data_IF_712563544377
#
_entry.id   IF_712563544377
#
_cell.length_a   1.000
_cell.length_b   1.000
_cell.length_c   1.000
_cell.angle_alpha   90.00
_cell.angle_beta   90.00
_cell.angle_gamma   90.00
#
_symmetry.space_group_name_H-M   'P 1'
#
loop_
_entity.id
_entity.type
_entity.pdbx_description
1 polymer ?
2 non-polymer ?
3 non-polymer ?
4 water ?
#
# COMPACT_ATOMS: atom_id res chain seq x y z
N UNK A 1 -1.37 22.38 5.68
CA UNK A 1 -0.77 21.06 5.39
C UNK A 1 0.69 21.05 5.79
N UNK A 2 1.02 20.27 6.82
CA UNK A 2 2.40 20.17 7.32
C UNK A 2 2.69 18.68 7.27
N UNK A 3 1.72 17.93 7.77
CA UNK A 3 1.78 16.48 7.79
C UNK A 3 0.70 15.94 6.88
N UNK A 4 1.12 15.37 5.77
CA UNK A 4 0.22 14.85 4.75
C UNK A 4 0.37 13.34 4.65
N UNK A 5 -0.71 12.59 4.75
CA UNK A 5 -0.66 11.13 4.60
C UNK A 5 -1.13 10.75 3.19
N UNK A 6 -0.51 9.77 2.55
CA UNK A 6 -0.93 9.32 1.22
C UNK A 6 -1.26 7.84 1.32
N UNK A 7 -2.52 7.47 1.15
CA UNK A 7 -2.90 6.07 1.23
C UNK A 7 -3.85 5.62 0.12
N UNK A 8 -3.98 4.31 -0.07
CA UNK A 8 -4.87 3.83 -1.09
C UNK A 8 -6.25 3.65 -0.55
N UNK A 9 -7.24 4.15 -1.29
CA UNK A 9 -8.67 4.10 -0.93
C UNK A 9 -9.36 2.77 -1.16
N UNK A 10 -8.76 1.90 -1.96
CA UNK A 10 -9.43 0.66 -2.31
C UNK A 10 -8.79 -0.62 -1.82
N UNK A 11 -8.37 -1.49 -2.73
CA UNK A 11 -7.76 -2.75 -2.39
C UNK A 11 -6.35 -2.68 -2.95
N UNK A 12 -5.76 -1.50 -2.97
CA UNK A 12 -4.43 -1.36 -3.49
C UNK A 12 -4.40 -1.03 -4.98
N UNK A 13 -3.20 -0.90 -5.52
CA UNK A 13 -3.02 -0.62 -6.94
C UNK A 13 -3.59 0.65 -7.50
N UNK A 14 -3.84 1.62 -6.63
CA UNK A 14 -4.37 2.91 -7.03
C UNK A 14 -3.33 3.88 -7.60
N UNK A 15 -2.04 3.59 -7.47
CA UNK A 15 -1.01 4.48 -8.00
C UNK A 15 -0.40 5.43 -6.97
N UNK A 16 -0.11 4.89 -5.80
CA UNK A 16 0.42 5.68 -4.72
C UNK A 16 1.84 6.21 -4.92
N UNK A 17 2.71 5.39 -5.48
CA UNK A 17 4.09 5.82 -5.70
C UNK A 17 4.27 7.12 -6.45
N UNK A 18 3.61 7.25 -7.60
CA UNK A 18 3.76 8.45 -8.39
C UNK A 18 3.43 9.70 -7.60
N UNK A 19 2.31 9.67 -6.88
CA UNK A 19 1.86 10.84 -6.12
C UNK A 19 2.81 11.23 -4.98
N UNK A 20 3.45 10.24 -4.37
CA UNK A 20 4.40 10.51 -3.30
C UNK A 20 5.59 11.25 -3.90
N UNK A 21 6.22 10.64 -4.90
CA UNK A 21 7.35 11.25 -5.58
C UNK A 21 7.00 12.67 -5.98
N UNK A 22 5.95 12.80 -6.77
CA UNK A 22 5.48 14.09 -7.22
C UNK A 22 5.45 15.15 -6.14
N UNK A 23 4.75 14.86 -5.04
CA UNK A 23 4.58 15.82 -3.95
C UNK A 23 5.77 16.04 -3.02
N UNK A 24 6.68 15.08 -2.97
CA UNK A 24 7.81 15.24 -2.08
C UNK A 24 8.82 16.26 -2.54
N UNK A 25 8.45 17.02 -3.56
CA UNK A 25 9.31 18.05 -4.08
C UNK A 25 9.55 19.03 -2.93
N UNK A 26 8.56 19.14 -2.05
CA UNK A 26 8.61 20.07 -0.90
C UNK A 26 8.86 19.47 0.49
N UNK A 27 8.67 18.17 0.62
CA UNK A 27 8.83 17.48 1.89
C UNK A 27 10.26 17.33 2.34
N UNK A 28 10.50 17.37 3.64
CA UNK A 28 11.84 17.13 4.12
C UNK A 28 11.93 15.61 4.40
N UNK A 29 10.79 15.00 4.77
CA UNK A 29 10.73 13.56 5.09
C UNK A 29 9.56 12.81 4.42
N UNK A 30 9.79 11.52 4.14
CA UNK A 30 8.77 10.60 3.59
C UNK A 30 8.91 9.43 4.57
N UNK A 31 7.81 8.90 5.08
CA UNK A 31 7.89 7.81 6.06
C UNK A 31 7.01 6.63 5.72
N UNK A 32 7.56 5.41 5.67
CA UNK A 32 6.74 4.21 5.45
C UNK A 32 6.29 3.83 6.85
N UNK A 33 5.05 3.41 7.04
CA UNK A 33 4.57 3.09 8.38
C UNK A 33 3.94 1.74 8.53
N UNK A 34 3.89 0.95 7.46
CA UNK A 34 3.30 -0.39 7.56
C UNK A 34 3.61 -1.26 6.36
N UNK A 35 3.32 -2.55 6.48
CA UNK A 35 3.58 -3.45 5.38
C UNK A 35 5.01 -3.90 5.37
N UNK A 36 5.44 -4.50 4.27
CA UNK A 36 6.80 -4.97 4.21
C UNK A 36 7.38 -4.62 2.86
N UNK A 37 8.17 -5.55 2.36
CA UNK A 37 8.80 -5.35 1.08
C UNK A 37 7.85 -5.82 0.03
N UNK A 38 6.55 -5.51 0.17
CA UNK A 38 5.50 -5.93 -0.79
C UNK A 38 4.67 -4.74 -1.29
N UNK A 39 5.32 -3.59 -1.44
CA UNK A 39 4.60 -2.44 -1.88
C UNK A 39 4.33 -2.33 -3.35
N UNK A 40 5.38 -2.42 -4.17
CA UNK A 40 5.20 -2.32 -5.61
C UNK A 40 4.76 -0.94 -6.04
N UNK A 41 5.53 0.07 -5.64
CA UNK A 41 5.26 1.46 -5.99
C UNK A 41 6.15 1.84 -7.18
N UNK A 42 5.49 2.02 -8.33
CA UNK A 42 6.14 2.38 -9.60
C UNK A 42 6.36 3.87 -9.81
N UNK A 43 7.56 4.24 -10.23
CA UNK A 43 7.90 5.63 -10.47
C UNK A 43 8.39 5.79 -11.91
N UNK A 44 7.75 6.67 -12.67
CA UNK A 44 8.13 6.91 -14.04
C UNK A 44 8.58 8.36 -14.15
N UNK A 45 9.89 8.56 -14.16
CA UNK A 45 10.45 9.90 -14.25
C UNK A 45 11.08 10.14 -15.61
N UNK A 46 10.48 11.07 -16.36
CA UNK A 46 10.96 11.45 -17.69
C UNK A 46 11.30 10.24 -18.54
N UNK A 47 10.55 9.15 -18.35
CA UNK A 47 10.83 7.97 -19.12
C UNK A 47 11.33 6.78 -18.31
N UNK A 48 12.24 6.99 -17.35
CA UNK A 48 12.75 5.87 -16.56
C UNK A 48 11.80 5.41 -15.46
N UNK A 49 11.63 4.09 -15.37
CA UNK A 49 10.71 3.50 -14.42
C UNK A 49 11.39 2.73 -13.31
N UNK A 50 11.07 3.10 -12.07
CA UNK A 50 11.61 2.48 -10.86
C UNK A 50 10.46 1.83 -10.11
N UNK A 51 10.70 0.65 -9.56
CA UNK A 51 9.69 -0.04 -8.79
C UNK A 51 10.29 -0.26 -7.39
N UNK A 52 9.67 0.29 -6.37
CA UNK A 52 10.18 0.17 -5.01
C UNK A 52 9.23 -0.64 -4.15
N UNK A 53 9.76 -1.57 -3.36
CA UNK A 53 8.92 -2.36 -2.47
C UNK A 53 9.08 -1.99 -1.01
N UNK A 54 10.31 -1.72 -0.58
CA UNK A 54 10.58 -1.41 0.81
C UNK A 54 10.97 0.03 1.02
N UNK A 55 11.98 0.46 0.28
CA UNK A 55 12.48 1.82 0.41
C UNK A 55 11.39 2.82 0.01
N UNK A 56 11.18 3.87 0.81
CA UNK A 56 10.16 4.84 0.45
C UNK A 56 10.34 5.51 -0.91
N UNK A 57 9.24 5.94 -1.49
CA UNK A 57 9.24 6.58 -2.80
C UNK A 57 9.75 8.00 -2.86
N UNK A 58 10.41 8.47 -1.83
CA UNK A 58 10.96 9.82 -1.93
C UNK A 58 12.45 9.70 -2.14
N UNK A 59 12.92 8.48 -2.35
CA UNK A 59 14.34 8.20 -2.49
C UNK A 59 15.08 8.80 -3.67
N UNK A 60 14.36 9.17 -4.73
CA UNK A 60 15.04 9.75 -5.88
C UNK A 60 15.23 11.24 -5.73
N UNK A 61 14.51 11.86 -4.79
CA UNK A 61 14.63 13.30 -4.60
C UNK A 61 15.85 13.65 -3.74
N UNK A 62 16.56 14.70 -4.13
CA UNK A 62 17.79 15.12 -3.46
C UNK A 62 17.68 15.77 -2.08
N UNK A 63 16.67 16.62 -1.91
CA UNK A 63 16.42 17.36 -0.66
C UNK A 63 15.70 16.61 0.50
N UNK A 64 15.18 15.43 0.20
CA UNK A 64 14.38 14.62 1.11
C UNK A 64 15.15 13.51 1.78
N UNK A 65 14.70 13.12 2.97
CA UNK A 65 15.27 12.02 3.75
C UNK A 65 14.18 10.98 3.94
N UNK A 66 14.47 9.73 3.60
CA UNK A 66 13.48 8.68 3.72
C UNK A 66 13.68 7.87 4.98
N UNK A 67 12.59 7.52 5.62
CA UNK A 67 12.63 6.78 6.86
C UNK A 67 11.70 5.59 6.77
N UNK A 68 12.03 4.51 7.45
CA UNK A 68 11.18 3.33 7.49
C UNK A 68 10.80 3.25 8.98
N UNK A 69 9.53 3.55 9.28
CA UNK A 69 9.03 3.55 10.63
C UNK A 69 8.94 2.19 11.27
N UNK A 70 8.67 2.17 12.56
CA UNK A 70 8.57 0.95 13.34
C UNK A 70 7.45 0.00 12.92
N UNK A 71 6.48 0.48 12.13
CA UNK A 71 5.40 -0.41 11.75
C UNK A 71 5.80 -1.36 10.64
N UNK A 72 6.85 -1.01 9.91
CA UNK A 72 7.30 -1.81 8.80
C UNK A 72 8.04 -3.08 9.20
N UNK A 73 7.55 -4.24 8.80
CA UNK A 73 8.28 -5.47 9.11
C UNK A 73 9.37 -5.53 8.04
N UNK A 74 10.61 -5.42 8.50
CA UNK A 74 11.77 -5.33 7.62
C UNK A 74 12.59 -6.58 7.35
N UNK A 75 13.02 -6.71 6.10
CA UNK A 75 13.83 -7.83 5.62
C UNK A 75 15.19 -7.28 5.16
N UNK A 76 16.27 -7.71 5.81
CA UNK A 76 17.63 -7.29 5.51
C UNK A 76 18.01 -7.64 4.09
N UNK A 77 17.60 -8.83 3.65
CA UNK A 77 17.88 -9.29 2.30
C UNK A 77 17.23 -8.38 1.26
N UNK A 78 15.92 -8.19 1.37
CA UNK A 78 15.21 -7.34 0.43
C UNK A 78 15.78 -5.94 0.46
N UNK A 79 16.10 -5.45 1.65
CA UNK A 79 16.64 -4.10 1.80
C UNK A 79 17.98 -4.01 1.08
N UNK A 80 18.81 -5.02 1.25
CA UNK A 80 20.12 -5.02 0.62
C UNK A 80 20.01 -4.97 -0.91
N UNK A 81 19.22 -5.88 -1.49
CA UNK A 81 19.01 -5.96 -2.93
C UNK A 81 18.46 -4.67 -3.52
N UNK A 82 17.56 -4.02 -2.81
CA UNK A 82 16.96 -2.79 -3.30
C UNK A 82 17.93 -1.62 -3.19
N UNK A 83 18.84 -1.72 -2.22
CA UNK A 83 19.86 -0.71 -2.01
C UNK A 83 20.85 -0.80 -3.13
N UNK A 84 21.23 -2.04 -3.46
CA UNK A 84 22.20 -2.28 -4.53
C UNK A 84 21.69 -1.74 -5.87
N UNK A 85 20.48 -2.12 -6.28
CA UNK A 85 19.89 -1.63 -7.53
C UNK A 85 19.99 -0.10 -7.62
N UNK A 86 19.50 0.58 -6.58
CA UNK A 86 19.51 2.03 -6.56
C UNK A 86 20.88 2.68 -6.55
N UNK A 87 21.85 2.04 -5.91
CA UNK A 87 23.21 2.57 -5.88
C UNK A 87 23.82 2.36 -7.26
N UNK A 88 23.52 1.21 -7.86
CA UNK A 88 24.01 0.89 -9.20
C UNK A 88 23.58 1.97 -10.16
N UNK A 89 22.31 2.37 -10.05
CA UNK A 89 21.76 3.41 -10.91
C UNK A 89 22.31 4.79 -10.55
N UNK A 90 23.10 4.86 -9.48
CA UNK A 90 23.67 6.14 -9.07
C UNK A 90 22.98 6.88 -7.95
N UNK A 91 21.97 6.26 -7.36
CA UNK A 91 21.23 6.86 -6.25
C UNK A 91 22.01 6.58 -4.96
N UNK A 92 22.46 7.64 -4.27
CA UNK A 92 23.23 7.50 -3.02
C UNK A 92 22.32 7.11 -1.85
N UNK A 93 21.71 5.94 -1.95
CA UNK A 93 20.79 5.42 -0.96
C UNK A 93 21.23 5.54 0.49
N UNK A 94 22.51 5.28 0.74
CA UNK A 94 23.02 5.34 2.10
C UNK A 94 23.06 6.72 2.76
N UNK A 95 23.01 7.79 1.99
CA UNK A 95 23.06 9.12 2.58
C UNK A 95 21.68 9.69 2.92
N UNK A 96 20.61 9.02 2.50
CA UNK A 96 19.29 9.54 2.79
C UNK A 96 18.22 8.57 3.25
N UNK A 97 18.63 7.43 3.78
CA UNK A 97 17.69 6.45 4.28
C UNK A 97 17.99 6.24 5.76
N UNK A 98 16.94 6.24 6.58
CA UNK A 98 17.07 5.98 8.01
C UNK A 98 15.98 4.99 8.40
N UNK A 99 16.23 4.20 9.45
CA UNK A 99 15.22 3.25 9.89
C UNK A 99 15.02 3.23 11.39
N UNK A 100 13.97 2.55 11.84
CA UNK A 100 13.66 2.50 13.25
C UNK A 100 14.14 1.19 13.82
N UNK A 101 14.76 1.24 15.00
CA UNK A 101 15.27 0.04 15.67
C UNK A 101 14.16 -0.83 16.22
N UNK A 102 12.92 -0.39 16.05
CA UNK A 102 11.79 -1.15 16.54
C UNK A 102 11.14 -1.98 15.43
N UNK A 103 11.69 -1.89 14.22
CA UNK A 103 11.15 -2.64 13.09
C UNK A 103 11.34 -4.11 13.32
N UNK A 104 10.27 -4.90 13.21
CA UNK A 104 10.44 -6.35 13.42
C UNK A 104 11.28 -6.83 12.23
N UNK A 105 12.01 -7.94 12.36
CA UNK A 105 12.80 -8.47 11.24
C UNK A 105 12.08 -9.66 10.60
N UNK A 106 11.98 -9.68 9.28
CA UNK A 106 11.37 -10.83 8.61
C UNK A 106 12.57 -11.67 8.21
N UNK A 107 12.46 -12.98 8.41
CA UNK A 107 13.56 -13.87 8.06
C UNK A 107 13.01 -15.16 7.45
N UNK A 108 13.89 -15.92 6.80
CA UNK A 108 13.53 -17.16 6.12
C UNK A 108 12.35 -17.96 6.64
N UNK A 109 12.37 -18.34 7.92
CA UNK A 109 11.27 -19.14 8.45
C UNK A 109 9.92 -18.49 8.29
N UNK A 110 9.93 -17.19 8.12
CA UNK A 110 8.69 -16.44 7.95
C UNK A 110 8.09 -16.71 6.58
N UNK A 111 8.92 -16.64 5.53
CA UNK A 111 8.47 -16.90 4.17
C UNK A 111 8.04 -18.35 4.12
N UNK A 112 8.84 -19.18 4.77
CA UNK A 112 8.58 -20.61 4.86
C UNK A 112 7.21 -20.90 5.47
N UNK A 113 6.89 -20.20 6.54
CA UNK A 113 5.61 -20.37 7.22
C UNK A 113 4.47 -19.85 6.37
N UNK A 114 4.72 -18.75 5.68
CA UNK A 114 3.76 -18.09 4.79
C UNK A 114 3.31 -19.06 3.68
N UNK A 115 4.29 -19.68 3.03
CA UNK A 115 4.00 -20.65 2.00
C UNK A 115 3.22 -21.80 2.64
N UNK A 116 3.74 -22.29 3.76
CA UNK A 116 3.09 -23.39 4.46
C UNK A 116 1.62 -23.17 4.75
N UNK A 117 1.29 -22.04 5.37
CA UNK A 117 -0.10 -21.75 5.74
C UNK A 117 -0.99 -21.60 4.53
N UNK A 118 -0.46 -21.02 3.46
CA UNK A 118 -1.24 -20.85 2.26
C UNK A 118 -1.54 -22.19 1.61
N UNK A 119 -0.49 -22.98 1.43
CA UNK A 119 -0.60 -24.32 0.85
C UNK A 119 -1.65 -25.12 1.64
N UNK A 120 -1.63 -24.96 2.95
CA UNK A 120 -2.56 -25.66 3.84
C UNK A 120 -4.00 -25.13 3.80
N UNK A 121 -4.19 -23.85 3.52
CA UNK A 121 -5.53 -23.28 3.43
C UNK A 121 -6.32 -23.89 2.27
N UNK A 122 -5.59 -24.42 1.30
CA UNK A 122 -6.25 -25.03 0.16
C UNK A 122 -7.12 -24.03 -0.56
N UNK A 123 -8.39 -24.38 -0.74
CA UNK A 123 -9.33 -23.51 -1.47
C UNK A 123 -9.74 -22.24 -0.75
N UNK A 124 -9.38 -22.13 0.52
CA UNK A 124 -9.73 -20.94 1.28
C UNK A 124 -8.45 -20.10 1.46
N UNK A 125 -7.48 -20.34 0.58
CA UNK A 125 -6.21 -19.61 0.58
C UNK A 125 -6.52 -18.15 0.42
N UNK A 126 -5.66 -17.32 0.99
CA UNK A 126 -5.85 -15.88 0.98
C UNK A 126 -5.38 -15.20 -0.30
N UNK A 127 -4.21 -15.61 -0.78
CA UNK A 127 -3.62 -15.02 -1.97
C UNK A 127 -2.43 -14.18 -1.59
N UNK A 128 -1.78 -14.55 -0.49
CA UNK A 128 -0.61 -13.84 0.06
C UNK A 128 0.45 -13.50 -0.98
N UNK A 129 1.15 -12.38 -0.80
CA UNK A 129 2.21 -12.01 -1.75
C UNK A 129 3.41 -12.92 -1.59
N UNK A 130 3.36 -13.81 -0.60
CA UNK A 130 4.42 -14.78 -0.36
C UNK A 130 5.70 -14.30 0.28
N UNK A 131 5.73 -13.06 0.76
CA UNK A 131 6.95 -12.52 1.36
C UNK A 131 7.12 -12.71 2.88
N UNK A 132 6.29 -13.56 3.47
CA UNK A 132 6.38 -13.81 4.89
C UNK A 132 5.96 -12.67 5.80
N UNK A 133 5.18 -11.75 5.26
CA UNK A 133 4.70 -10.58 5.98
C UNK A 133 3.78 -10.95 7.17
N UNK A 134 2.74 -11.72 6.90
CA UNK A 134 1.81 -12.12 7.96
C UNK A 134 2.51 -12.81 9.11
N UNK A 135 3.37 -13.80 8.84
CA UNK A 135 4.01 -14.42 10.01
C UNK A 135 4.90 -13.48 10.87
N UNK A 136 5.60 -12.55 10.23
CA UNK A 136 6.45 -11.59 10.94
C UNK A 136 5.59 -10.77 11.90
N UNK A 137 4.47 -10.23 11.44
CA UNK A 137 3.62 -9.47 12.34
C UNK A 137 3.16 -10.37 13.48
N UNK A 138 2.82 -11.61 13.15
CA UNK A 138 2.36 -12.56 14.16
C UNK A 138 3.39 -12.73 15.29
N UNK A 139 4.66 -12.82 14.93
CA UNK A 139 5.70 -12.97 15.93
C UNK A 139 5.74 -11.77 16.85
N UNK A 140 5.61 -10.59 16.27
CA UNK A 140 5.63 -9.32 17.00
C UNK A 140 4.57 -9.19 18.10
N UNK A 141 3.30 -9.37 17.77
CA UNK A 141 2.28 -9.24 18.80
C UNK A 141 2.41 -10.34 19.85
N UNK A 142 3.16 -11.39 19.54
CA UNK A 142 3.36 -12.48 20.49
C UNK A 142 4.63 -12.27 21.27
N UNK A 143 5.28 -11.14 21.05
CA UNK A 143 6.51 -10.77 21.75
C UNK A 143 7.66 -11.76 21.70
N UNK A 144 7.72 -12.53 20.62
CA UNK A 144 8.80 -13.50 20.47
C UNK A 144 9.74 -13.15 19.33
N UNK A 145 9.36 -12.17 18.52
CA UNK A 145 10.15 -11.81 17.35
C UNK A 145 11.31 -10.88 17.57
N UNK A 146 12.22 -10.85 16.61
CA UNK A 146 13.41 -10.01 16.72
C UNK A 146 13.15 -8.64 16.12
N UNK A 147 14.04 -7.67 16.37
CA UNK A 147 13.86 -6.32 15.86
C UNK A 147 15.23 -5.82 15.49
N UNK A 148 15.31 -4.75 14.69
CA UNK A 148 16.62 -4.24 14.27
C UNK A 148 17.55 -3.98 15.44
N UNK A 149 16.98 -3.54 16.54
CA UNK A 149 17.76 -3.25 17.73
C UNK A 149 18.42 -4.49 18.29
N UNK A 150 17.77 -5.65 18.12
CA UNK A 150 18.34 -6.89 18.62
C UNK A 150 19.73 -7.13 18.02
N UNK A 151 20.00 -6.49 16.89
CA UNK A 151 21.28 -6.64 16.21
C UNK A 151 22.43 -5.85 16.85
N UNK A 152 22.15 -5.14 17.93
CA UNK A 152 23.22 -4.40 18.57
C UNK A 152 24.11 -5.38 19.33
N UNK A 153 23.48 -6.40 19.91
CA UNK A 153 24.21 -7.44 20.67
C UNK A 153 24.27 -8.74 19.87
N UNK A 154 25.37 -8.92 19.16
CA UNK A 154 25.59 -10.11 18.34
C UNK A 154 25.42 -11.40 19.15
N UNK A 155 25.89 -11.35 20.39
CA UNK A 155 25.83 -12.48 21.31
C UNK A 155 24.38 -12.85 21.66
N UNK A 156 23.63 -11.90 22.21
CA UNK A 156 22.26 -12.16 22.60
C UNK A 156 21.43 -12.50 21.40
N UNK A 157 21.75 -11.84 20.28
CA UNK A 157 21.05 -12.08 19.02
C UNK A 157 20.97 -13.58 18.73
N UNK A 158 22.11 -14.23 18.76
CA UNK A 158 22.19 -15.66 18.49
C UNK A 158 21.27 -16.46 19.39
N UNK A 159 21.30 -16.16 20.68
CA UNK A 159 20.47 -16.87 21.65
C UNK A 159 18.99 -16.80 21.27
N UNK A 160 18.49 -15.57 21.10
CA UNK A 160 17.10 -15.33 20.74
C UNK A 160 16.73 -16.03 19.45
N UNK A 161 17.53 -15.82 18.41
CA UNK A 161 17.31 -16.42 17.10
C UNK A 161 17.10 -17.93 17.27
N UNK A 162 17.97 -18.51 18.07
CA UNK A 162 17.92 -19.93 18.32
C UNK A 162 16.63 -20.39 18.99
N UNK A 163 16.12 -19.62 19.93
CA UNK A 163 14.90 -20.00 20.64
C UNK A 163 13.69 -19.87 19.70
N UNK A 164 13.75 -18.87 18.82
CA UNK A 164 12.65 -18.64 17.90
C UNK A 164 12.60 -19.72 16.84
N UNK A 165 13.69 -19.88 16.10
CA UNK A 165 13.75 -20.89 15.04
C UNK A 165 13.40 -22.29 15.55
N UNK A 166 13.75 -22.60 16.80
CA UNK A 166 13.45 -23.89 17.37
C UNK A 166 11.94 -24.12 17.38
N UNK A 167 11.19 -23.10 17.82
CA UNK A 167 9.74 -23.17 17.89
C UNK A 167 9.09 -23.28 16.52
N UNK A 168 9.52 -22.44 15.58
CA UNK A 168 8.99 -22.42 14.22
C UNK A 168 9.28 -23.68 13.43
N UNK A 169 10.55 -24.11 13.47
CA UNK A 169 10.95 -25.32 12.77
C UNK A 169 10.12 -26.50 13.26
N UNK A 170 9.72 -26.46 14.53
CA UNK A 170 8.90 -27.52 15.08
C UNK A 170 7.60 -27.54 14.28
N UNK A 171 6.82 -26.45 14.33
CA UNK A 171 5.56 -26.42 13.58
C UNK A 171 5.72 -26.75 12.09
N UNK A 172 6.83 -26.31 11.50
CA UNK A 172 7.10 -26.58 10.09
C UNK A 172 7.21 -28.08 9.88
N UNK A 173 8.32 -28.61 10.35
CA UNK A 173 8.61 -30.02 10.25
C UNK A 173 7.52 -30.95 10.79
N UNK A 174 7.10 -30.72 12.02
CA UNK A 174 6.10 -31.58 12.66
C UNK A 174 4.64 -31.37 12.33
N UNK A 175 4.22 -30.13 12.09
CA UNK A 175 2.81 -29.90 11.80
C UNK A 175 2.53 -29.73 10.30
N UNK A 176 3.35 -28.94 9.64
CA UNK A 176 3.20 -28.71 8.20
C UNK A 176 3.93 -29.77 7.38
N UNK A 177 4.68 -30.63 8.07
CA UNK A 177 5.43 -31.67 7.40
C UNK A 177 6.31 -31.03 6.32
N UNK A 178 6.87 -29.87 6.62
CA UNK A 178 7.69 -29.16 5.65
C UNK A 178 9.14 -29.04 6.10
N UNK A 179 9.99 -28.65 5.17
CA UNK A 179 11.41 -28.49 5.42
C UNK A 179 11.68 -27.60 6.62
N UNK A 180 12.68 -27.95 7.41
CA UNK A 180 13.05 -27.15 8.56
C UNK A 180 13.93 -26.05 7.95
N UNK A 181 14.23 -25.00 8.71
CA UNK A 181 15.03 -23.91 8.18
C UNK A 181 16.37 -23.83 8.90
N UNK A 182 17.45 -23.79 8.14
CA UNK A 182 18.80 -23.76 8.70
C UNK A 182 19.17 -22.55 9.53
N UNK A 183 19.31 -22.79 10.82
CA UNK A 183 19.68 -21.78 11.80
C UNK A 183 20.96 -21.03 11.43
N UNK A 184 22.05 -21.77 11.20
CA UNK A 184 23.34 -21.16 10.87
C UNK A 184 23.30 -20.32 9.60
N UNK A 185 22.50 -20.76 8.63
CA UNK A 185 22.34 -20.02 7.38
C UNK A 185 21.81 -18.62 7.73
N UNK A 186 20.62 -18.59 8.33
CA UNK A 186 19.95 -17.35 8.74
C UNK A 186 20.91 -16.49 9.55
N UNK A 187 21.47 -17.08 10.59
CA UNK A 187 22.40 -16.40 11.46
C UNK A 187 23.53 -15.72 10.73
N UNK A 188 24.20 -16.45 9.86
CA UNK A 188 25.32 -15.87 9.12
C UNK A 188 24.86 -14.80 8.14
N UNK A 189 23.77 -15.09 7.45
CA UNK A 189 23.23 -14.14 6.48
C UNK A 189 22.91 -12.79 7.15
N UNK A 190 22.28 -12.85 8.32
CA UNK A 190 21.91 -11.64 9.05
C UNK A 190 23.11 -10.88 9.56
N UNK A 191 24.11 -11.60 10.08
CA UNK A 191 25.30 -10.97 10.62
C UNK A 191 26.06 -10.17 9.57
N UNK A 192 26.05 -10.68 8.34
CA UNK A 192 26.73 -10.03 7.21
C UNK A 192 26.13 -8.67 6.92
N UNK A 193 24.81 -8.62 6.88
CA UNK A 193 24.06 -7.40 6.61
C UNK A 193 23.92 -6.54 7.88
N UNK A 194 23.97 -7.19 9.04
CA UNK A 194 23.81 -6.53 10.34
C UNK A 194 24.42 -5.17 10.56
N UNK A 195 25.59 -4.90 10.01
CA UNK A 195 26.20 -3.61 10.22
C UNK A 195 25.75 -2.45 9.33
N UNK A 196 25.06 -2.76 8.23
CA UNK A 196 24.56 -1.69 7.37
C UNK A 196 23.26 -1.20 7.99
N UNK A 197 22.53 -2.13 8.59
CA UNK A 197 21.27 -1.83 9.25
C UNK A 197 21.47 -0.87 10.43
N UNK A 198 22.25 -1.30 11.42
CA UNK A 198 22.49 -0.48 12.60
C UNK A 198 23.10 0.88 12.29
N UNK A 199 23.89 0.97 11.24
CA UNK A 199 24.50 2.25 10.89
C UNK A 199 23.44 3.27 10.53
N UNK A 200 22.26 2.78 10.15
CA UNK A 200 21.18 3.64 9.71
C UNK A 200 20.06 3.91 10.71
N UNK A 201 20.16 3.30 11.88
CA UNK A 201 19.16 3.47 12.93
C UNK A 201 18.98 4.94 13.40
N UNK A 202 17.75 5.28 13.77
CA UNK A 202 17.40 6.63 14.26
C UNK A 202 16.13 6.55 15.12
N UNK A 203 15.95 7.51 16.03
CA UNK A 203 14.73 7.51 16.86
C UNK A 203 13.71 8.32 16.07
N UNK A 204 12.83 7.59 15.37
CA UNK A 204 11.81 8.21 14.52
C UNK A 204 10.77 9.06 15.23
N UNK A 205 10.18 8.56 16.31
CA UNK A 205 9.21 9.32 17.08
C UNK A 205 9.79 10.67 17.48
N UNK A 206 11.02 10.68 17.99
CA UNK A 206 11.70 11.91 18.39
C UNK A 206 11.99 12.80 17.19
N UNK A 207 12.51 12.19 16.14
CA UNK A 207 12.80 12.96 14.93
C UNK A 207 11.53 13.62 14.37
N UNK A 208 10.41 12.88 14.36
CA UNK A 208 9.15 13.44 13.86
C UNK A 208 8.58 14.51 14.80
N UNK A 209 8.82 14.39 16.11
CA UNK A 209 8.36 15.42 17.05
C UNK A 209 9.15 16.69 16.79
N UNK A 210 10.44 16.54 16.47
CA UNK A 210 11.28 17.69 16.15
C UNK A 210 10.82 18.39 14.88
N UNK A 211 10.58 17.61 13.82
CA UNK A 211 10.13 18.14 12.55
C UNK A 211 8.85 18.93 12.74
N UNK A 212 8.00 18.41 13.62
CA UNK A 212 6.75 19.06 13.93
C UNK A 212 7.04 20.47 14.51
N UNK A 213 8.04 20.58 15.39
CA UNK A 213 8.40 21.86 16.00
C UNK A 213 9.07 22.81 15.01
N UNK A 214 9.98 22.30 14.18
CA UNK A 214 10.67 23.13 13.19
C UNK A 214 9.70 23.55 12.08
N UNK A 215 8.56 22.88 12.01
CA UNK A 215 7.58 23.17 10.97
C UNK A 215 7.97 22.57 9.63
N UNK A 216 8.64 21.43 9.65
CA UNK A 216 9.03 20.75 8.43
C UNK A 216 7.81 20.06 7.86
N UNK A 217 7.84 19.81 6.55
CA UNK A 217 6.78 19.11 5.84
C UNK A 217 7.13 17.62 5.86
N UNK A 218 6.18 16.78 6.25
CA UNK A 218 6.36 15.34 6.32
C UNK A 218 5.24 14.67 5.52
N UNK A 219 5.64 13.64 4.76
CA UNK A 219 4.75 12.86 3.87
C UNK A 219 4.80 11.41 4.36
N UNK A 220 3.67 10.80 4.65
CA UNK A 220 3.67 9.41 5.09
C UNK A 220 3.18 8.62 3.88
N UNK A 221 3.76 7.48 3.61
CA UNK A 221 3.40 6.72 2.43
C UNK A 221 2.83 5.36 2.73
N UNK A 222 1.52 5.23 2.64
CA UNK A 222 0.92 3.95 2.92
C UNK A 222 1.08 3.02 1.74
N UNK A 223 0.99 1.72 1.99
CA UNK A 223 1.08 0.72 0.93
C UNK A 223 -0.27 -0.02 0.98
N UNK A 224 -0.49 -1.04 0.15
CA UNK A 224 -1.78 -1.77 0.10
C UNK A 224 -2.96 -0.78 -0.03
N UNK A 225 -4.07 -1.02 0.66
CA UNK A 225 -5.18 -0.11 0.57
C UNK A 225 -6.16 -0.33 1.71
N UNK A 226 -7.01 0.66 1.97
CA UNK A 226 -7.99 0.61 3.03
C UNK A 226 -8.74 -0.69 3.27
N UNK A 227 -9.32 -1.31 2.25
CA UNK A 227 -10.11 -2.52 2.50
C UNK A 227 -9.32 -3.78 2.72
N UNK A 228 -8.01 -3.65 2.81
CA UNK A 228 -7.08 -4.75 3.08
C UNK A 228 -6.55 -4.58 4.53
N UNK A 229 -7.04 -3.57 5.25
CA UNK A 229 -6.68 -3.28 6.63
C UNK A 229 -7.08 -4.49 7.47
N UNK A 230 -6.18 -4.95 8.35
CA UNK A 230 -6.45 -6.12 9.23
C UNK A 230 -7.67 -5.98 10.12
N UNK A 231 -7.96 -4.76 10.55
CA UNK A 231 -9.12 -4.53 11.41
C UNK A 231 -10.42 -4.28 10.66
N UNK A 232 -10.38 -3.31 9.75
CA UNK A 232 -11.55 -2.88 9.03
C UNK A 232 -11.72 -3.40 7.60
N UNK A 233 -10.81 -4.25 7.15
CA UNK A 233 -10.94 -4.76 5.80
C UNK A 233 -11.91 -5.91 5.68
N UNK A 234 -11.84 -6.60 4.54
CA UNK A 234 -12.70 -7.76 4.26
C UNK A 234 -12.01 -9.02 4.82
N UNK A 235 -11.81 -9.03 6.13
CA UNK A 235 -11.16 -10.13 6.85
C UNK A 235 -11.79 -11.48 6.51
N UNK A 236 -10.98 -12.53 6.33
CA UNK A 236 -9.51 -12.67 6.41
C UNK A 236 -8.75 -12.38 5.15
N UNK A 237 -9.45 -12.04 4.07
CA UNK A 237 -8.78 -11.74 2.83
C UNK A 237 -8.34 -10.35 3.06
N UNK A 238 -7.18 -10.23 3.70
CA UNK A 238 -6.73 -8.93 4.13
C UNK A 238 -5.25 -9.01 4.46
N UNK A 239 -4.60 -7.86 4.64
CA UNK A 239 -3.18 -7.90 4.98
C UNK A 239 -3.05 -7.84 6.51
N UNK A 240 -1.86 -8.10 7.04
CA UNK A 240 -1.72 -8.12 8.50
C UNK A 240 -1.41 -6.82 9.25
N UNK A 241 -1.38 -5.70 8.56
CA UNK A 241 -1.09 -4.43 9.20
C UNK A 241 -2.27 -3.51 8.97
N UNK A 242 -2.32 -2.39 9.71
CA UNK A 242 -3.38 -1.41 9.50
C UNK A 242 -2.93 -0.53 8.36
N UNK A 243 -3.73 -0.51 7.32
CA UNK A 243 -3.43 0.29 6.14
C UNK A 243 -4.09 1.67 6.24
N UNK A 244 -5.10 1.78 7.13
CA UNK A 244 -5.83 3.02 7.32
C UNK A 244 -4.94 4.07 8.00
N UNK A 245 -5.35 5.34 7.92
CA UNK A 245 -4.60 6.45 8.48
C UNK A 245 -4.22 6.34 9.96
N UNK A 246 -4.91 5.47 10.69
CA UNK A 246 -4.59 5.29 12.09
C UNK A 246 -3.24 4.61 12.23
N UNK A 247 -2.81 3.89 11.21
CA UNK A 247 -1.53 3.21 11.26
C UNK A 247 -0.37 4.17 11.19
N UNK A 248 -0.66 5.43 10.88
CA UNK A 248 0.43 6.40 10.81
C UNK A 248 1.00 6.63 12.20
N UNK A 249 0.13 6.82 13.18
CA UNK A 249 0.55 7.07 14.55
C UNK A 249 1.21 5.84 15.18
N UNK A 250 0.48 4.76 15.14
CA UNK A 250 0.87 3.45 15.61
C UNK A 250 2.20 2.97 14.99
N UNK A 251 2.44 3.27 13.72
CA UNK A 251 3.63 2.80 13.01
C UNK A 251 4.80 3.74 12.79
N UNK A 252 4.67 4.98 13.24
CA UNK A 252 5.77 5.92 13.12
C UNK A 252 5.98 6.67 14.45
N UNK A 253 4.96 6.68 15.29
CA UNK A 253 5.06 7.35 16.58
C UNK A 253 4.64 8.82 16.58
N UNK A 254 4.03 9.32 15.51
CA UNK A 254 3.61 10.71 15.50
C UNK A 254 2.24 10.79 16.18
N UNK A 255 2.05 11.71 17.13
CA UNK A 255 0.76 11.82 17.80
C UNK A 255 -0.39 12.00 16.82
N UNK A 256 -1.54 11.34 17.06
CA UNK A 256 -2.69 11.47 16.15
C UNK A 256 -3.21 12.87 15.90
N UNK A 257 -2.99 13.80 16.81
CA UNK A 257 -3.46 15.16 16.58
C UNK A 257 -2.60 15.91 15.54
N UNK A 258 -1.52 15.32 15.06
CA UNK A 258 -0.68 16.03 14.12
C UNK A 258 -0.85 15.71 12.65
N UNK A 259 -1.79 14.83 12.31
CA UNK A 259 -2.04 14.48 10.91
C UNK A 259 -2.85 15.66 10.39
N UNK A 260 -2.33 16.37 9.39
CA UNK A 260 -3.04 17.55 8.87
C UNK A 260 -3.94 17.34 7.66
N UNK A 261 -3.57 16.45 6.76
CA UNK A 261 -4.36 16.21 5.57
C UNK A 261 -4.14 14.76 5.17
N UNK A 262 -5.22 14.07 4.81
CA UNK A 262 -5.14 12.69 4.35
C UNK A 262 -5.60 12.61 2.90
N UNK A 263 -4.69 12.26 1.99
CA UNK A 263 -4.98 12.14 0.56
C UNK A 263 -5.30 10.69 0.22
N UNK A 264 -6.49 10.47 -0.31
CA UNK A 264 -6.92 9.13 -0.71
C UNK A 264 -6.69 9.00 -2.21
N UNK A 265 -5.87 8.05 -2.60
CA UNK A 265 -5.56 7.78 -3.99
C UNK A 265 -6.71 6.90 -4.45
N UNK A 266 -7.44 7.37 -5.48
CA UNK A 266 -8.62 6.70 -6.00
C UNK A 266 -8.45 6.28 -7.45
N UNK A 267 -8.35 4.99 -7.73
CA UNK A 267 -8.25 4.54 -9.13
C UNK A 267 -9.65 4.70 -9.79
N UNK A 268 -9.72 5.10 -11.05
CA UNK A 268 -11.03 5.33 -11.69
C UNK A 268 -11.91 4.12 -11.83
N UNK A 269 -11.35 2.94 -11.64
CA UNK A 269 -12.09 1.69 -11.67
C UNK A 269 -11.47 0.88 -10.54
N UNK A 270 -12.04 -0.29 -10.27
CA UNK A 270 -11.58 -1.12 -9.17
C UNK A 270 -10.71 -2.28 -9.57
N UNK A 271 -9.86 -2.73 -8.64
CA UNK A 271 -9.04 -3.91 -8.81
C UNK A 271 -8.82 -4.56 -7.46
N UNK A 272 -8.42 -5.82 -7.51
CA UNK A 272 -8.14 -6.63 -6.33
C UNK A 272 -7.19 -7.74 -6.84
N UNK A 273 -6.27 -8.21 -6.00
CA UNK A 273 -5.34 -9.29 -6.36
C UNK A 273 -5.48 -10.25 -5.21
N UNK A 274 -5.73 -11.52 -5.49
CA UNK A 274 -5.88 -12.45 -4.39
C UNK A 274 -7.35 -12.70 -4.23
N UNK A 275 -7.70 -13.50 -3.24
CA UNK A 275 -9.08 -13.88 -2.99
C UNK A 275 -9.87 -12.80 -2.29
N UNK A 276 -11.14 -13.01 -2.04
CA UNK A 276 -11.90 -12.00 -1.32
C UNK A 276 -13.08 -11.41 -2.06
N UNK A 277 -14.05 -10.89 -1.32
CA UNK A 277 -15.25 -10.28 -1.88
C UNK A 277 -14.87 -9.16 -2.83
N UNK A 278 -15.76 -8.85 -3.76
CA UNK A 278 -15.53 -7.79 -4.74
C UNK A 278 -16.86 -7.60 -5.45
N UNK A 279 -17.80 -6.92 -4.81
CA UNK A 279 -19.14 -6.67 -5.38
C UNK A 279 -19.26 -6.32 -6.88
N UNK A 280 -18.44 -5.40 -7.38
CA UNK A 280 -18.51 -4.95 -8.75
C UNK A 280 -17.57 -5.60 -9.76
N UNK A 281 -17.09 -6.80 -9.47
CA UNK A 281 -16.17 -7.48 -10.39
C UNK A 281 -16.81 -7.76 -11.72
N UNK A 282 -16.05 -7.55 -12.78
CA UNK A 282 -16.49 -7.75 -14.17
C UNK A 282 -15.94 -9.03 -14.77
N UNK A 283 -16.78 -9.77 -15.47
CA UNK A 283 -16.33 -11.00 -16.11
C UNK A 283 -16.46 -10.98 -17.63
N UNK A 284 -16.83 -9.83 -18.20
CA UNK A 284 -17.02 -9.75 -19.64
C UNK A 284 -15.94 -9.00 -20.42
N UNK A 285 -16.29 -8.56 -21.63
CA UNK A 285 -15.36 -7.83 -22.48
C UNK A 285 -14.84 -6.56 -21.82
N UNK A 286 -15.67 -5.92 -20.99
CA UNK A 286 -15.28 -4.68 -20.27
C UNK A 286 -14.24 -5.06 -19.21
N UNK A 287 -14.50 -6.14 -18.50
CA UNK A 287 -13.54 -6.60 -17.53
C UNK A 287 -12.22 -6.79 -18.25
N UNK A 288 -12.27 -7.45 -19.42
CA UNK A 288 -11.11 -7.73 -20.27
C UNK A 288 -10.37 -6.44 -20.70
N UNK A 289 -11.15 -5.45 -21.09
CA UNK A 289 -10.66 -4.15 -21.55
C UNK A 289 -9.90 -3.41 -20.44
N UNK A 290 -10.55 -3.27 -19.28
CA UNK A 290 -9.97 -2.58 -18.16
C UNK A 290 -8.66 -3.22 -17.82
N UNK A 291 -8.62 -4.55 -17.83
CA UNK A 291 -7.37 -5.26 -17.52
C UNK A 291 -6.29 -4.95 -18.53
N UNK A 292 -6.66 -4.95 -19.80
CA UNK A 292 -5.70 -4.69 -20.85
C UNK A 292 -5.23 -3.26 -20.95
N UNK A 293 -6.15 -2.29 -20.95
CA UNK A 293 -5.73 -0.90 -21.06
C UNK A 293 -5.11 -0.44 -19.73
N UNK A 294 -5.56 -1.03 -18.64
CA UNK A 294 -5.05 -0.67 -17.33
C UNK A 294 -3.67 -1.24 -17.14
N UNK A 295 -3.36 -2.30 -17.89
CA UNK A 295 -2.06 -2.96 -17.81
C UNK A 295 -1.99 -3.61 -16.43
N UNK A 296 -3.06 -4.32 -16.08
CA UNK A 296 -3.20 -4.99 -14.80
C UNK A 296 -2.75 -6.47 -14.80
N UNK A 297 -1.74 -6.81 -15.61
CA UNK A 297 -1.24 -8.17 -15.69
C UNK A 297 -0.59 -8.68 -14.42
N UNK A 298 0.22 -7.83 -13.80
CA UNK A 298 0.85 -8.23 -12.55
C UNK A 298 2.32 -8.64 -12.54
N UNK A 299 2.73 -9.11 -11.37
CA UNK A 299 4.09 -9.54 -11.07
C UNK A 299 4.42 -10.96 -11.53
N UNK A 300 3.57 -11.92 -11.14
CA UNK A 300 3.73 -13.31 -11.52
C UNK A 300 2.37 -13.98 -11.48
N UNK A 301 2.44 -15.31 -11.45
CA UNK A 301 1.30 -16.21 -11.39
C UNK A 301 0.41 -15.85 -10.23
N UNK A 302 -0.88 -15.74 -10.51
CA UNK A 302 -1.81 -15.39 -9.46
C UNK A 302 -1.75 -13.89 -9.18
N UNK A 303 -0.74 -13.21 -9.72
CA UNK A 303 -0.63 -11.78 -9.51
C UNK A 303 -1.19 -10.93 -10.65
N UNK A 304 -2.11 -11.52 -11.42
CA UNK A 304 -2.77 -10.81 -12.49
C UNK A 304 -3.99 -10.22 -11.76
N UNK A 305 -4.24 -8.94 -11.97
CA UNK A 305 -5.33 -8.25 -11.28
C UNK A 305 -6.76 -8.39 -11.76
N UNK A 306 -7.70 -8.60 -10.84
CA UNK A 306 -9.13 -8.69 -11.14
C UNK A 306 -9.63 -7.25 -11.34
N UNK A 307 -10.62 -7.02 -12.21
CA UNK A 307 -11.09 -5.66 -12.47
C UNK A 307 -12.59 -5.50 -12.29
N UNK A 308 -13.08 -4.26 -12.18
CA UNK A 308 -14.51 -4.03 -11.98
C UNK A 308 -14.85 -2.55 -12.00
N UNK A 309 -16.12 -2.19 -11.84
CA UNK A 309 -16.50 -0.79 -11.85
C UNK A 309 -16.18 -0.13 -10.46
N UNK A 310 -16.08 1.20 -10.45
CA UNK A 310 -15.79 1.96 -9.22
C UNK A 310 -16.92 1.72 -8.25
N UNK A 311 -16.58 1.41 -7.00
CA UNK A 311 -17.57 1.10 -5.99
C UNK A 311 -17.63 2.26 -5.00
N UNK A 312 -18.61 3.13 -5.21
CA UNK A 312 -18.84 4.30 -4.39
C UNK A 312 -19.31 3.99 -2.94
N UNK A 313 -19.79 2.76 -2.69
CA UNK A 313 -20.25 2.39 -1.36
C UNK A 313 -19.05 2.03 -0.51
N UNK A 314 -18.07 1.39 -1.15
CA UNK A 314 -16.85 1.00 -0.48
C UNK A 314 -15.94 2.19 -0.32
N UNK A 315 -15.90 3.06 -1.31
CA UNK A 315 -15.07 4.25 -1.19
C UNK A 315 -15.61 5.09 -0.04
N UNK A 316 -16.92 5.17 0.09
CA UNK A 316 -17.50 5.95 1.17
C UNK A 316 -17.07 5.43 2.55
N UNK A 317 -16.84 4.12 2.65
CA UNK A 317 -16.37 3.54 3.92
C UNK A 317 -14.95 4.02 4.15
N UNK A 318 -14.15 4.01 3.10
CA UNK A 318 -12.78 4.49 3.19
C UNK A 318 -12.79 5.94 3.66
N UNK A 319 -13.73 6.73 3.21
CA UNK A 319 -13.79 8.12 3.62
C UNK A 319 -13.87 8.25 5.14
N UNK A 320 -14.76 7.50 5.79
CA UNK A 320 -14.89 7.63 7.23
C UNK A 320 -13.73 7.06 8.04
N UNK A 321 -13.25 5.88 7.66
CA UNK A 321 -12.15 5.27 8.38
C UNK A 321 -10.90 6.14 8.43
N UNK A 322 -10.64 6.89 7.37
CA UNK A 322 -9.44 7.74 7.27
C UNK A 322 -9.60 9.24 7.45
N UNK A 323 -10.84 9.70 7.60
CA UNK A 323 -11.16 11.13 7.68
C UNK A 323 -10.44 11.77 6.49
N UNK A 324 -10.66 11.21 5.29
CA UNK A 324 -10.01 11.72 4.08
C UNK A 324 -10.29 13.20 3.94
N UNK A 325 -9.35 13.90 3.31
CA UNK A 325 -9.48 15.35 3.09
C UNK A 325 -9.72 15.62 1.59
N UNK A 326 -9.09 14.80 0.74
CA UNK A 326 -9.22 14.96 -0.70
C UNK A 326 -8.82 13.65 -1.35
N UNK A 327 -9.19 13.47 -2.62
CA UNK A 327 -8.86 12.26 -3.40
C UNK A 327 -7.87 12.64 -4.50
N UNK A 328 -7.26 11.65 -5.14
CA UNK A 328 -6.37 11.89 -6.26
C UNK A 328 -6.82 10.82 -7.22
N UNK A 329 -7.51 11.21 -8.29
CA UNK A 329 -8.03 10.26 -9.24
C UNK A 329 -6.91 9.79 -10.16
N UNK A 330 -6.74 8.49 -10.29
CA UNK A 330 -5.71 7.97 -11.18
C UNK A 330 -6.35 7.12 -12.28
N UNK A 331 -5.69 7.05 -13.42
CA UNK A 331 -6.17 6.25 -14.53
C UNK A 331 -7.56 6.49 -15.08
N UNK A 332 -7.96 7.75 -15.20
CA UNK A 332 -9.27 8.06 -15.80
C UNK A 332 -9.10 7.65 -17.27
N UNK A 333 -7.91 7.87 -17.84
CA UNK A 333 -7.66 7.50 -19.22
C UNK A 333 -8.05 6.06 -19.64
N UNK A 334 -8.02 5.09 -18.72
CA UNK A 334 -8.35 3.71 -19.08
C UNK A 334 -9.80 3.59 -19.49
N UNK A 335 -10.64 4.50 -19.05
CA UNK A 335 -12.04 4.45 -19.40
C UNK A 335 -12.29 5.07 -20.75
N UNK A 336 -11.30 5.76 -21.32
CA UNK A 336 -11.48 6.38 -22.63
C UNK A 336 -12.14 5.46 -23.67
N UNK A 337 -13.10 6.00 -24.42
CA UNK A 337 -13.74 5.21 -25.46
C UNK A 337 -14.90 4.32 -25.12
N UNK A 338 -15.09 3.96 -23.86
CA UNK A 338 -16.22 3.12 -23.51
C UNK A 338 -17.52 3.84 -23.87
N UNK A 339 -18.55 3.11 -24.26
CA UNK A 339 -19.83 3.72 -24.58
C UNK A 339 -20.44 4.41 -23.36
N UNK A 340 -20.54 3.67 -22.25
CA UNK A 340 -21.09 4.21 -21.03
C UNK A 340 -20.29 3.62 -19.87
N UNK A 341 -20.08 4.45 -18.85
CA UNK A 341 -19.36 4.06 -17.64
C UNK A 341 -20.38 3.92 -16.50
N UNK A 342 -20.12 3.02 -15.56
CA UNK A 342 -21.03 2.81 -14.42
C UNK A 342 -20.34 3.01 -13.08
N UNK A 343 -21.15 3.15 -12.04
CA UNK A 343 -20.68 3.27 -10.68
C UNK A 343 -21.72 2.88 -9.63
N UNK A 344 -21.33 1.92 -8.79
CA UNK A 344 -22.16 1.37 -7.72
C UNK A 344 -22.53 2.46 -6.70
N UNK A 345 -23.82 2.65 -6.43
CA UNK A 345 -24.26 3.66 -5.47
C UNK A 345 -24.97 3.07 -4.27
N UNK A 346 -25.22 1.76 -4.29
CA UNK A 346 -25.88 1.10 -3.16
C UNK A 346 -25.76 -0.40 -3.31
N UNK A 347 -26.07 -1.17 -2.28
CA UNK A 347 -25.94 -2.62 -2.38
C UNK A 347 -27.30 -3.27 -2.15
N UNK A 348 -27.62 -4.29 -2.95
CA UNK A 348 -28.88 -4.99 -2.74
C UNK A 348 -28.54 -6.23 -1.93
N UNK A 349 -29.11 -6.30 -0.75
CA UNK A 349 -28.91 -7.41 0.17
C UNK A 349 -29.65 -8.66 -0.29
N UNK A 350 -29.24 -9.84 0.18
CA UNK A 350 -29.88 -11.10 -0.20
C UNK A 350 -31.40 -11.08 0.01
N UNK A 351 -31.80 -10.40 1.08
CA UNK A 351 -33.18 -10.27 1.46
C UNK A 351 -33.90 -9.06 0.86
N UNK A 352 -33.33 -8.44 -0.17
CA UNK A 352 -33.99 -7.29 -0.78
C UNK A 352 -33.71 -5.91 -0.21
N UNK A 353 -33.01 -5.83 0.92
CA UNK A 353 -32.67 -4.54 1.52
C UNK A 353 -31.66 -3.75 0.66
N UNK A 354 -31.89 -2.46 0.53
CA UNK A 354 -30.95 -1.64 -0.21
C UNK A 354 -30.18 -0.80 0.80
N UNK A 355 -28.86 -1.02 0.87
CA UNK A 355 -28.01 -0.27 1.79
C UNK A 355 -26.93 0.52 1.12
N UNK A 356 -26.44 1.50 1.84
CA UNK A 356 -25.37 2.37 1.37
C UNK A 356 -24.11 2.17 2.20
N UNK A 357 -24.10 1.11 3.00
CA UNK A 357 -22.95 0.82 3.84
C UNK A 357 -22.42 -0.59 3.58
N UNK A 358 -21.10 -0.69 3.49
CA UNK A 358 -20.46 -1.96 3.23
C UNK A 358 -20.59 -2.89 4.41
N UNK A 359 -20.60 -4.20 4.15
CA UNK A 359 -20.69 -5.21 5.19
C UNK A 359 -19.27 -5.25 5.80
N UNK A 360 -19.11 -5.89 6.97
CA UNK A 360 -17.79 -5.97 7.60
C UNK A 360 -16.98 -7.20 7.21
N UNK A 361 -17.44 -8.38 7.60
CA UNK A 361 -16.74 -9.64 7.30
C UNK A 361 -17.09 -10.24 5.94
N UNK A 362 -16.07 -10.77 5.28
CA UNK A 362 -16.20 -11.37 3.94
C UNK A 362 -17.45 -12.21 3.73
N UNK A 363 -17.84 -12.96 4.74
CA UNK A 363 -19.01 -13.83 4.66
C UNK A 363 -20.31 -13.06 4.44
N UNK A 364 -20.35 -11.82 4.90
CA UNK A 364 -21.55 -11.00 4.76
C UNK A 364 -21.58 -10.28 3.41
N UNK A 365 -20.43 -10.27 2.75
CA UNK A 365 -20.31 -9.65 1.44
C UNK A 365 -20.81 -10.67 0.41
N UNK A 366 -20.85 -11.93 0.82
CA UNK A 366 -21.26 -13.06 -0.01
C UNK A 366 -22.30 -12.84 -1.10
N UNK A 367 -23.51 -12.45 -0.74
CA UNK A 367 -24.54 -12.27 -1.75
C UNK A 367 -25.02 -10.87 -2.06
N UNK A 368 -24.12 -9.91 -2.02
CA UNK A 368 -24.50 -8.54 -2.31
C UNK A 368 -24.41 -8.33 -3.82
N UNK A 369 -25.35 -7.56 -4.35
CA UNK A 369 -25.38 -7.24 -5.78
C UNK A 369 -25.27 -5.74 -5.84
N UNK A 370 -24.39 -5.22 -6.70
CA UNK A 370 -24.23 -3.78 -6.83
C UNK A 370 -25.42 -3.14 -7.52
N UNK A 371 -25.72 -1.89 -7.17
CA UNK A 371 -26.80 -1.16 -7.80
C UNK A 371 -26.06 0.00 -8.42
N UNK A 372 -26.02 0.02 -9.74
CA UNK A 372 -25.29 1.01 -10.50
C UNK A 372 -26.02 2.24 -10.95
N UNK A 373 -25.24 3.24 -11.33
CA UNK A 373 -25.73 4.46 -11.90
C UNK A 373 -24.96 4.48 -13.21
N UNK A 374 -25.64 4.56 -14.33
CA UNK A 374 -24.96 4.54 -15.61
C UNK A 374 -24.88 5.93 -16.17
N UNK A 375 -23.80 6.22 -16.88
CA UNK A 375 -23.64 7.53 -17.46
C UNK A 375 -22.80 7.41 -18.70
N UNK A 376 -22.95 8.35 -19.63
CA UNK A 376 -22.19 8.34 -20.88
C UNK A 376 -20.71 8.45 -20.73
N UNK A 377 -20.02 7.72 -21.59
CA UNK A 377 -18.57 7.74 -21.63
C UNK A 377 -18.12 8.91 -22.49
N UNK A 378 -16.87 8.88 -22.94
CA UNK A 378 -16.32 9.97 -23.75
C UNK A 378 -15.38 9.39 -24.78
N UNK A 379 -15.35 9.97 -25.96
CA UNK A 379 -14.51 9.43 -27.02
C UNK A 379 -13.10 9.96 -27.11
N UNK A 380 -12.88 11.20 -26.69
CA UNK A 380 -11.54 11.77 -26.79
C UNK A 380 -10.58 11.28 -25.73
N UNK A 381 -9.29 11.42 -26.04
CA UNK A 381 -8.24 10.99 -25.15
C UNK A 381 -8.07 11.95 -24.00
N UNK A 382 -7.85 11.41 -22.82
CA UNK A 382 -7.63 12.20 -21.62
C UNK A 382 -6.22 11.95 -21.12
N UNK A 383 -5.51 11.05 -21.77
CA UNK A 383 -4.16 10.72 -21.39
C UNK A 383 -3.24 11.91 -21.57
N UNK A 384 -2.41 12.17 -20.57
CA UNK A 384 -1.49 13.28 -20.63
C UNK A 384 -2.07 14.68 -20.50
N UNK A 385 -3.39 14.80 -20.43
CA UNK A 385 -4.05 16.11 -20.30
C UNK A 385 -3.52 16.81 -19.05
N UNK A 386 -2.98 18.01 -19.22
CA UNK A 386 -2.41 18.80 -18.11
C UNK A 386 -3.32 19.91 -17.59
N UNK A 387 -4.37 20.23 -18.32
CA UNK A 387 -5.28 21.28 -17.89
C UNK A 387 -6.72 20.78 -17.85
N UNK A 388 -7.48 21.24 -16.87
CA UNK A 388 -8.88 20.84 -16.74
C UNK A 388 -9.70 21.11 -17.99
N UNK A 389 -9.53 22.27 -18.61
CA UNK A 389 -10.28 22.64 -19.81
C UNK A 389 -10.24 21.55 -20.88
N UNK A 390 -9.12 20.83 -20.97
CA UNK A 390 -8.94 19.77 -21.94
C UNK A 390 -9.68 18.48 -21.64
N UNK A 391 -10.48 18.45 -20.59
CA UNK A 391 -11.22 17.25 -20.26
C UNK A 391 -12.62 17.34 -20.81
N UNK A 392 -13.06 16.29 -21.49
CA UNK A 392 -14.40 16.27 -22.07
C UNK A 392 -15.47 16.42 -20.98
N UNK A 393 -16.55 17.11 -21.31
CA UNK A 393 -17.64 17.32 -20.37
C UNK A 393 -18.12 16.02 -19.73
N UNK A 394 -18.14 14.94 -20.49
CA UNK A 394 -18.61 13.67 -19.92
C UNK A 394 -17.66 13.16 -18.83
N UNK A 395 -16.36 13.39 -19.03
CA UNK A 395 -15.33 12.98 -18.05
C UNK A 395 -15.45 13.86 -16.81
N UNK A 396 -15.70 15.15 -17.00
CA UNK A 396 -15.87 16.06 -15.89
C UNK A 396 -17.08 15.68 -15.05
N UNK A 397 -18.16 15.23 -15.69
CA UNK A 397 -19.37 14.82 -14.96
C UNK A 397 -19.14 13.55 -14.15
N UNK A 398 -18.28 12.68 -14.61
CA UNK A 398 -18.02 11.45 -13.88
C UNK A 398 -17.36 11.89 -12.56
N UNK A 399 -16.39 12.78 -12.68
CA UNK A 399 -15.64 13.36 -11.56
C UNK A 399 -16.62 14.04 -10.60
N UNK A 400 -17.46 14.91 -11.14
CA UNK A 400 -18.43 15.63 -10.33
C UNK A 400 -19.27 14.69 -9.51
N UNK A 401 -19.64 13.56 -10.09
CA UNK A 401 -20.51 12.60 -9.40
C UNK A 401 -19.80 11.87 -8.26
N UNK A 402 -18.51 11.63 -8.41
CA UNK A 402 -17.78 10.97 -7.35
C UNK A 402 -17.73 11.96 -6.18
N UNK A 403 -17.47 13.23 -6.47
CA UNK A 403 -17.46 14.24 -5.43
C UNK A 403 -18.82 14.33 -4.72
N UNK A 404 -19.93 14.25 -5.45
CA UNK A 404 -21.26 14.33 -4.82
C UNK A 404 -21.62 13.19 -3.90
N UNK A 405 -21.38 11.97 -4.37
CA UNK A 405 -21.69 10.75 -3.59
C UNK A 405 -20.85 10.53 -2.34
N UNK A 406 -19.56 10.91 -2.39
CA UNK A 406 -18.63 10.71 -1.29
C UNK A 406 -18.47 11.89 -0.34
N UNK A 407 -18.73 13.09 -0.83
CA UNK A 407 -18.60 14.28 -0.01
C UNK A 407 -17.20 14.86 0.01
N UNK A 408 -16.25 14.24 -0.68
CA UNK A 408 -14.87 14.69 -0.67
C UNK A 408 -14.46 15.22 -2.03
N UNK A 409 -13.67 16.29 -2.08
CA UNK A 409 -13.26 16.83 -3.37
C UNK A 409 -12.08 16.10 -3.99
N UNK A 410 -12.01 16.10 -5.32
CA UNK A 410 -10.92 15.47 -6.03
C UNK A 410 -9.94 16.60 -6.26
N UNK A 411 -8.86 16.60 -5.48
CA UNK A 411 -7.83 17.65 -5.49
C UNK A 411 -6.70 17.55 -6.52
N UNK A 412 -6.48 16.34 -7.05
CA UNK A 412 -5.44 16.11 -8.03
C UNK A 412 -6.00 15.03 -8.99
N UNK A 413 -5.64 15.13 -10.27
CA UNK A 413 -6.09 14.19 -11.28
C UNK A 413 -4.82 13.75 -12.01
N UNK A 414 -4.56 12.46 -12.02
CA UNK A 414 -3.37 11.95 -12.70
C UNK A 414 -3.85 11.51 -14.09
N UNK A 415 -3.25 12.05 -15.14
CA UNK A 415 -3.64 11.74 -16.51
C UNK A 415 -2.58 10.94 -17.25
N UNK A 416 -1.51 10.58 -16.56
CA UNK A 416 -0.45 9.81 -17.18
C UNK A 416 0.50 9.29 -16.12
N UNK A 417 1.32 8.28 -16.44
CA UNK A 417 2.26 7.71 -15.48
C UNK A 417 3.48 8.56 -15.13
N UNK A 418 3.70 9.66 -15.85
CA UNK A 418 4.86 10.53 -15.60
C UNK A 418 4.52 11.68 -14.67
N UNK A 419 5.47 11.98 -13.78
CA UNK A 419 5.35 13.07 -12.80
C UNK A 419 4.76 14.35 -13.39
N UNK A 420 5.08 14.62 -14.65
CA UNK A 420 4.62 15.81 -15.34
C UNK A 420 3.16 15.82 -15.77
N UNK A 421 2.60 14.64 -16.06
CA UNK A 421 1.22 14.47 -16.50
C UNK A 421 0.28 14.39 -15.30
N UNK A 422 -0.05 15.56 -14.76
CA UNK A 422 -0.86 15.63 -13.58
C UNK A 422 -1.50 17.00 -13.49
N UNK A 423 -2.68 17.04 -12.87
CA UNK A 423 -3.41 18.28 -12.66
C UNK A 423 -3.57 18.46 -11.15
N UNK A 424 -2.88 19.43 -10.55
CA UNK A 424 -3.03 19.65 -9.12
C UNK A 424 -3.96 20.81 -8.90
N UNK A 425 -5.19 20.48 -8.59
CA UNK A 425 -6.19 21.50 -8.34
C UNK A 425 -6.00 22.13 -6.96
N UNK A 426 -5.47 21.38 -6.00
CA UNK A 426 -5.22 21.88 -4.65
C UNK A 426 -4.04 21.10 -4.04
N UNK A 427 -3.00 21.83 -3.66
CA UNK A 427 -1.80 21.22 -3.06
C UNK A 427 -2.13 20.90 -1.60
N UNK A 428 -1.94 19.65 -1.18
CA UNK A 428 -2.23 19.26 0.20
C UNK A 428 -1.35 20.05 1.19
N UNK A 429 -0.13 20.39 0.76
CA UNK A 429 0.80 21.17 1.56
C UNK A 429 0.36 22.60 1.77
N UNK A 430 -0.50 23.10 0.87
CA UNK A 430 -1.00 24.46 0.97
C UNK A 430 -2.39 24.50 1.56
N UNK A 431 -2.80 23.41 2.20
CA UNK A 431 -4.12 23.35 2.81
C UNK A 431 -4.00 23.16 4.32
X LIG B 1 0.18 -10.35 2.35
X LIG B 1 1.23 -10.95 1.49
X LIG B 1 -0.17 -11.22 3.46
X LIG B 1 0.45 -8.91 2.59
X LIG B 1 -1.04 -10.34 1.38
X LIG B 1 -2.34 -10.66 1.77
X LIG B 1 -3.37 -10.02 0.85
X LIG B 1 -3.02 -8.65 0.62
X LIG B 1 -3.53 -10.60 -0.58
X LIG B 1 -4.89 -10.28 -0.95
X LIG B 1 -2.55 -9.73 -1.31
X LIG B 1 -2.81 -9.67 -2.67
X LIG B 1 -2.85 -8.39 -0.76
X LIG B 1 -1.78 -7.45 -1.00
X LIG B 1 -0.55 -7.38 -0.48
X LIG B 1 0.30 -6.63 -1.12
X LIG B 1 -0.53 -5.96 -1.96
X LIG B 1 -0.28 -4.91 -2.83
X LIG B 1 0.92 -4.26 -2.89
X LIG B 1 -1.30 -4.63 -3.66
X LIG B 1 -2.43 -5.30 -3.58
X LIG B 1 -2.84 -6.17 -2.67
X LIG B 1 -1.79 -6.50 -1.93
X LIG C 1 -6.60 -9.70 -19.77
X LIG C 1 -5.32 -9.66 -18.97
X LIG C 1 -6.87 -11.03 -20.20
X LIG C 1 -4.93 -7.95 -18.47
#
# INVERSE_FOLDING_TARGET
>A
GNNVVVLGTQWGDEGKGKIVDLLTERAKYVVRYQGGHNAGHTLVINGEKTVLHLIPSGILRENVTSIIGNGVVLSPAALMKEMKELEDRGIPVRERLLLSEACPLILDYHVALDNAREKARGAKAIGTTGRGIGPAYEDKVARRGLRVGDLFDKETFAEKLKEVMEYHNFQLVNYYKAEAVDYQKVLDDTMAVADILTSMVVDVSDLLDQARQRGDFVMFEGAQGTLLDIDHGTYPYVTSSNTTAGGVATGSGLGPRYVDYVLGILKAYSTRVGAGPFPTELFDETGEFLCKQGNEFGATTGRRRRTGWLDTVAVRRAVQLNSLSGFCLTKLDVLDGLKEVKLCVAYRMPDGREVTTTPLAADDWKGVEPIYETMPGWSESTFGVKDRSGLPQAALNYIKRIEELTGVPIDIISTGPDRTETMILRDPFDA
>B hetero
1 AMP P O1P O2P O3P O5' C5' C4' O4' C3' O3' C2' O2' C1' N9 C8 N7 C5 C6 N6 N1 C2 N3 C4
>C hetero
1 BME C1 C2 O1 S2
#
